data_IF_734185201759
#
_entry.id   IF_734185201759
#
_cell.length_a   1.000
_cell.length_b   1.000
_cell.length_c   1.000
_cell.angle_alpha   90.00
_cell.angle_beta   90.00
_cell.angle_gamma   90.00
#
_symmetry.space_group_name_H-M   'P 1'
#
loop_
_entity.id
_entity.type
_entity.pdbx_description
1 polymer ?
#
# COMPACT_ATOMS: atom_id res chain seq x y z
N UNK A 1 27.88 5.48 -38.13
CA UNK A 1 28.02 4.67 -37.07
C UNK A 1 28.44 5.26 -35.72
N UNK A 2 27.61 4.71 -34.52
CA UNK A 2 27.51 5.32 -33.10
C UNK A 2 28.95 5.29 -32.98
N UNK A 3 29.77 6.29 -32.42
CA UNK A 3 31.43 6.36 -32.12
C UNK A 3 31.59 5.95 -30.54
N UNK A 4 30.68 5.73 -30.09
CA UNK A 4 30.31 5.16 -28.53
C UNK A 4 30.23 3.34 -28.82
N UNK A 5 29.47 3.28 -29.34
CA UNK A 5 29.49 1.71 -29.11
C UNK A 5 30.57 1.03 -30.69
N UNK A 6 31.37 1.73 -31.24
CA UNK A 6 32.51 1.04 -31.66
C UNK A 6 33.80 1.34 -30.58
N UNK A 7 34.01 2.09 -30.16
CA UNK A 7 34.89 2.05 -29.19
C UNK A 7 34.37 1.28 -27.89
N UNK A 8 33.87 0.77 -27.72
CA UNK A 8 33.01 -0.09 -26.72
C UNK A 8 33.43 -1.61 -27.26
N UNK A 9 32.69 -1.56 -28.27
CA UNK A 9 32.90 -2.88 -29.52
C UNK A 9 34.73 -3.25 -29.73
N UNK A 10 35.42 -2.73 -29.27
CA UNK A 10 37.05 -2.98 -29.77
C UNK A 10 37.70 -2.99 -28.18
N UNK A 11 37.00 -2.20 -26.86
CA UNK A 11 37.31 -2.33 -25.49
C UNK A 11 38.18 -3.80 -24.72
N UNK A 12 37.66 -4.89 -25.04
CA UNK A 12 37.86 -6.30 -24.65
C UNK A 12 39.00 -7.05 -25.26
N UNK A 13 39.28 -6.15 -26.33
CA UNK A 13 40.73 -6.55 -27.20
C UNK A 13 42.03 -6.12 -26.70
N UNK A 14 41.83 -4.38 -26.21
CA UNK A 14 42.79 -3.93 -25.51
C UNK A 14 43.17 -3.66 -24.37
N UNK A 15 44.72 -3.95 -23.88
CA UNK A 15 45.64 -3.71 -22.74
C UNK A 15 46.37 -2.59 -22.47
N UNK A 16 46.61 -2.10 -21.32
CA UNK A 16 47.59 -1.52 -20.99
C UNK A 16 47.32 0.25 -21.23
N UNK A 17 48.22 0.77 -22.15
CA UNK A 17 48.24 2.13 -22.10
C UNK A 17 47.09 1.91 -23.19
N UNK A 18 46.68 1.19 -24.36
CA UNK A 18 45.58 1.38 -25.00
C UNK A 18 44.16 1.44 -24.89
N UNK A 19 43.81 0.34 -23.60
CA UNK A 19 42.61 0.65 -23.25
C UNK A 19 42.48 1.19 -22.14
N UNK A 20 43.63 2.13 -21.42
CA UNK A 20 43.59 3.68 -20.89
C UNK A 20 43.10 4.79 -22.02
N UNK A 21 43.84 4.63 -22.76
CA UNK A 21 43.24 6.00 -24.36
C UNK A 21 42.19 5.65 -24.48
N UNK A 22 41.48 4.19 -24.74
CA UNK A 22 40.22 4.12 -25.33
C UNK A 22 39.22 4.21 -24.27
N UNK A 23 39.21 4.38 -23.12
CA UNK A 23 38.78 4.39 -22.12
C UNK A 23 38.26 6.07 -21.66
N UNK A 24 39.49 6.70 -21.94
CA UNK A 24 39.38 8.14 -21.38
C UNK A 24 38.79 8.96 -22.80
N UNK A 25 38.69 8.94 -23.70
CA UNK A 25 38.16 8.76 -25.47
C UNK A 25 36.71 8.47 -24.79
N UNK A 26 36.10 7.41 -24.65
CA UNK A 26 35.07 6.63 -24.14
C UNK A 26 34.27 7.91 -23.05
N UNK A 27 35.05 7.86 -22.06
CA UNK A 27 35.13 8.95 -20.52
C UNK A 27 34.42 10.35 -21.37
N UNK A 28 35.41 10.76 -22.36
CA UNK A 28 35.33 12.12 -22.75
C UNK A 28 34.04 12.22 -23.76
N UNK A 29 33.59 11.29 -24.68
CA UNK A 29 32.25 11.15 -25.27
C UNK A 29 30.94 11.29 -24.51
N UNK A 30 31.31 10.55 -23.67
CA UNK A 30 29.90 10.28 -22.63
C UNK A 30 29.40 11.49 -21.44
N UNK A 31 30.73 12.49 -21.12
CA UNK A 31 30.74 13.51 -20.56
C UNK A 31 30.59 14.79 -21.13
N UNK A 32 30.73 15.26 -22.17
CA UNK A 32 30.58 15.40 -23.20
C UNK A 32 28.98 15.84 -24.14
N UNK A 33 28.48 14.76 -24.00
CA UNK A 33 26.87 14.60 -24.61
C UNK A 33 26.04 15.29 -23.73
N UNK A 34 25.37 16.12 -24.46
CA UNK A 34 24.13 16.84 -24.35
C UNK A 34 23.46 16.41 -23.22
N UNK A 35 23.07 17.23 -22.20
CA UNK A 35 22.05 17.01 -21.17
C UNK A 35 20.81 16.47 -21.91
N UNK A 36 20.37 15.30 -21.58
CA UNK A 36 18.90 14.29 -21.66
C UNK A 36 19.08 13.65 -23.20
N UNK A 37 20.26 13.62 -23.92
CA UNK A 37 20.49 13.14 -25.13
C UNK A 37 20.49 11.52 -24.30
N UNK A 38 19.62 10.66 -24.89
CA UNK A 38 19.88 8.95 -24.56
C UNK A 38 20.64 8.79 -25.54
N UNK A 39 21.73 7.89 -24.97
CA UNK A 39 23.46 7.09 -25.67
C UNK A 39 22.75 5.88 -25.82
N UNK A 40 22.78 5.74 -26.36
CA UNK A 40 22.37 4.19 -27.54
C UNK A 40 23.22 3.07 -27.00
N UNK A 41 22.59 2.19 -26.23
CA UNK A 41 23.05 0.56 -26.50
C UNK A 41 23.63 0.65 -24.95
N UNK A 42 22.96 1.38 -23.87
CA UNK A 42 23.44 1.38 -22.33
C UNK A 42 23.71 0.12 -21.94
N UNK A 43 23.02 -1.04 -22.24
CA UNK A 43 23.51 -2.03 -21.45
C UNK A 43 24.25 -2.62 -22.11
N UNK A 44 24.79 -2.71 -23.61
CA UNK A 44 26.49 -3.41 -23.90
C UNK A 44 27.39 -2.25 -22.85
N UNK A 45 27.01 -0.75 -22.92
CA UNK A 45 28.41 0.11 -21.98
C UNK A 45 28.36 -0.15 -20.78
N UNK A 46 27.46 -0.84 -19.90
CA UNK A 46 27.28 -0.94 -18.93
C UNK A 46 28.13 -2.43 -18.46
N UNK A 47 27.46 -3.28 -19.24
CA UNK A 47 28.43 -4.78 -18.97
C UNK A 47 29.35 -5.16 -19.25
N UNK A 48 29.83 -4.27 -20.73
CA UNK A 48 31.60 -4.25 -21.11
C UNK A 48 32.42 -3.31 -19.78
N UNK A 49 32.10 -2.56 -19.57
CA UNK A 49 33.01 -1.63 -18.36
C UNK A 49 33.05 -2.22 -17.34
N UNK A 50 31.65 -2.97 -17.02
CA UNK A 50 31.68 -4.05 -15.67
C UNK A 50 32.90 -4.87 -15.44
N UNK A 51 32.68 -5.37 -16.80
CA UNK A 51 33.62 -6.62 -16.99
C UNK A 51 35.08 -6.22 -17.15
N UNK A 52 35.56 -5.12 -17.83
CA UNK A 52 36.83 -4.73 -17.49
C UNK A 52 37.08 -4.12 -15.91
N UNK A 53 35.89 -3.25 -15.40
CA UNK A 53 35.76 -3.18 -13.86
C UNK A 53 36.75 -4.65 -13.18
N UNK A 54 35.96 -5.47 -13.33
CA UNK A 54 35.87 -6.59 -12.58
C UNK A 54 36.96 -7.37 -12.94
N UNK A 55 37.74 -7.09 -14.30
CA UNK A 55 39.07 -7.98 -14.90
C UNK A 55 40.61 -7.45 -14.58
N UNK A 56 40.60 -6.39 -14.41
CA UNK A 56 41.29 -5.34 -14.32
C UNK A 56 42.11 -5.40 -12.91
N UNK A 57 43.23 -5.04 -12.36
CA UNK A 57 44.29 -5.04 -11.44
C UNK A 57 45.19 -3.60 -11.31
N UNK A 58 44.45 -2.78 -12.46
CA UNK A 58 45.40 -1.03 -12.54
C UNK A 58 44.05 -0.67 -11.93
N UNK A 59 44.40 0.28 -10.64
CA UNK A 59 43.24 1.54 -10.11
C UNK A 59 43.01 2.45 -11.06
N UNK A 60 44.13 3.06 -12.15
CA UNK A 60 43.69 3.54 -12.96
C UNK A 60 43.00 3.17 -13.74
N UNK A 61 42.67 2.35 -14.36
CA UNK A 61 41.43 1.57 -15.07
C UNK A 61 40.36 1.50 -14.94
N UNK A 62 40.34 0.83 -13.38
CA UNK A 62 38.82 1.10 -12.76
C UNK A 62 38.75 1.77 -12.56
N UNK A 63 39.67 3.01 -12.04
CA UNK A 63 38.94 4.77 -11.57
C UNK A 63 38.20 5.35 -12.84
N UNK A 64 38.63 4.83 -14.28
CA UNK A 64 38.11 5.46 -15.46
C UNK A 64 36.57 4.46 -15.72
N UNK A 65 36.80 3.11 -15.42
CA UNK A 65 35.57 2.28 -15.75
C UNK A 65 34.04 3.19 -14.77
N UNK A 66 34.81 3.34 -13.18
CA UNK A 66 33.81 3.98 -12.58
C UNK A 66 33.44 5.44 -13.03
N UNK A 67 34.38 6.31 -13.84
CA UNK A 67 34.06 7.38 -14.12
C UNK A 67 32.88 7.52 -15.00
N UNK A 68 33.05 5.91 -15.92
CA UNK A 68 32.73 6.31 -17.71
C UNK A 68 31.41 5.68 -16.90
N UNK A 69 31.14 5.00 -15.83
CA UNK A 69 29.17 4.31 -15.61
C UNK A 69 28.66 5.40 -14.80
N UNK A 70 29.39 6.39 -14.15
CA UNK A 70 28.65 7.45 -13.19
C UNK A 70 28.21 8.48 -14.71
N UNK A 71 28.77 8.75 -15.38
CA UNK A 71 28.92 9.88 -16.33
C UNK A 71 27.55 9.37 -17.34
N UNK A 72 27.65 7.95 -17.61
CA UNK A 72 26.38 7.37 -18.33
C UNK A 72 24.96 7.24 -17.86
N UNK A 73 25.28 7.17 -16.65
CA UNK A 73 24.38 6.86 -15.36
C UNK A 73 23.25 8.41 -15.00
N UNK A 74 24.12 8.93 -15.15
CA UNK A 74 23.48 11.24 -14.68
C UNK A 74 23.01 11.67 -16.32
N UNK A 75 23.75 10.83 -17.27
CA UNK A 75 23.33 11.52 -19.01
C UNK A 75 21.67 10.82 -19.19
N UNK A 76 21.52 9.78 -19.04
CA UNK A 76 20.45 8.62 -19.19
C UNK A 76 19.55 9.11 -18.82
N UNK A 77 18.42 9.81 -19.72
CA UNK A 77 16.93 10.73 -19.39
C UNK A 77 15.82 9.73 -18.96
N UNK A 78 16.14 8.15 -19.57
CA UNK A 78 15.23 6.86 -19.64
C UNK A 78 15.47 6.87 -17.83
N UNK A 79 14.21 6.88 -17.31
CA UNK A 79 14.12 6.42 -16.16
C UNK A 79 15.48 5.60 -15.58
N UNK A 80 16.52 5.86 -14.72
CA UNK A 80 17.62 5.06 -14.91
C UNK A 80 16.96 3.72 -14.01
N UNK A 81 17.01 2.74 -14.96
CA UNK A 81 16.72 1.33 -14.60
C UNK A 81 17.36 1.45 -12.92
N UNK A 82 16.33 0.44 -12.35
CA UNK A 82 16.58 0.72 -10.93
C UNK A 82 17.99 -0.76 -10.81
N UNK A 83 17.53 -1.37 -11.97
CA UNK A 83 19.00 -2.30 -11.93
C UNK A 83 20.61 -1.93 -12.35
N UNK A 84 20.39 -0.54 -13.16
CA UNK A 84 21.29 0.24 -13.58
C UNK A 84 22.21 1.03 -11.68
N UNK A 85 21.26 1.44 -11.38
CA UNK A 85 21.75 2.10 -9.84
C UNK A 85 22.12 1.30 -9.27
N UNK A 86 21.82 -0.20 -8.95
CA UNK A 86 21.65 -0.85 -8.38
C UNK A 86 23.35 -2.06 -8.74
N UNK A 87 23.58 -2.02 -10.10
CA UNK A 87 24.86 -2.49 -10.54
C UNK A 87 25.59 -1.30 -10.05
N UNK A 88 25.46 0.15 -10.21
CA UNK A 88 26.25 1.10 -9.74
C UNK A 88 26.81 0.82 -8.46
N UNK A 89 25.77 0.94 -7.37
CA UNK A 89 26.10 0.62 -5.89
C UNK A 89 27.47 -0.38 -5.78
N UNK A 90 26.50 -1.76 -6.60
CA UNK A 90 27.48 -2.90 -5.99
C UNK A 90 28.57 -2.67 -6.50
N UNK A 91 29.22 -1.96 -7.92
CA UNK A 91 30.30 -2.04 -8.28
C UNK A 91 30.86 -1.12 -7.19
N UNK A 92 30.58 0.32 -6.68
CA UNK A 92 31.24 1.01 -6.32
C UNK A 92 31.37 0.58 -4.59
N UNK A 93 30.68 -0.25 -3.88
CA UNK A 93 30.93 -0.63 -2.78
C UNK A 93 31.67 -1.42 -2.70
N UNK A 94 31.78 -2.98 -4.08
CA UNK A 94 33.11 -3.51 -3.88
C UNK A 94 34.60 -2.94 -4.04
N UNK A 95 34.14 -1.85 -4.83
CA UNK A 95 35.50 -0.96 -5.02
C UNK A 95 36.19 -0.09 -3.73
N UNK A 96 34.86 0.52 -2.58
CA UNK A 96 35.44 0.78 -1.42
C UNK A 96 35.44 0.02 -0.11
N UNK A 97 35.34 -1.67 -0.76
CA UNK A 97 36.42 -2.42 0.09
C UNK A 97 37.04 -3.05 -0.75
N UNK A 98 38.08 -2.87 -1.77
CA UNK A 98 39.39 -2.87 -1.92
C UNK A 98 40.39 -2.94 -1.00
N UNK A 99 41.31 -3.80 -1.40
CA UNK A 99 42.52 -3.31 -0.51
C UNK A 99 43.58 -2.32 -0.48
N UNK A 100 43.36 -1.73 -1.83
CA UNK A 100 43.86 -0.28 -2.36
C UNK A 100 43.20 0.63 -1.88
N UNK A 101 44.44 1.61 -1.24
CA UNK A 101 43.40 2.87 -0.80
C UNK A 101 43.28 3.39 -1.59
N UNK A 102 43.86 3.70 -2.79
CA UNK A 102 43.76 4.52 -4.22
C UNK A 102 42.48 4.26 -4.60
N UNK A 103 42.30 2.97 -4.97
CA UNK A 103 40.66 2.25 -5.17
C UNK A 103 39.57 2.95 -4.18
N UNK A 104 39.73 2.53 -3.07
CA UNK A 104 38.87 3.27 -2.24
C UNK A 104 38.48 4.63 -2.22
N UNK A 105 39.30 5.11 -1.88
CA UNK A 105 39.36 6.80 -2.35
C UNK A 105 38.79 7.08 -3.39
N UNK A 106 39.15 6.52 -4.27
CA UNK A 106 38.33 6.57 -5.89
C UNK A 106 37.48 6.43 -5.90
N UNK A 107 36.84 4.94 -5.24
CA UNK A 107 35.57 4.80 -5.41
C UNK A 107 34.90 5.51 -4.19
N UNK A 108 35.16 5.69 -2.97
CA UNK A 108 34.42 6.78 -2.10
C UNK A 108 34.04 7.97 -3.06
N UNK A 109 35.29 9.21 -3.63
CA UNK A 109 34.59 10.30 -3.62
C UNK A 109 33.72 10.09 -4.98
N UNK A 110 33.59 8.70 -6.17
CA UNK A 110 32.38 8.43 -7.31
C UNK A 110 30.91 8.44 -6.78
N UNK A 111 31.14 7.75 -5.48
CA UNK A 111 29.93 7.09 -4.80
C UNK A 111 29.40 8.71 -4.34
N UNK A 112 30.00 9.50 -3.99
CA UNK A 112 29.42 10.76 -3.42
C UNK A 112 29.24 11.97 -4.63
N UNK A 113 30.36 11.95 -5.37
CA UNK A 113 29.73 12.31 -6.92
C UNK A 113 28.29 12.11 -7.57
N UNK A 114 28.16 10.57 -7.81
CA UNK A 114 26.72 9.58 -8.12
C UNK A 114 25.67 10.57 -7.59
N UNK A 115 25.68 10.27 -5.68
CA UNK A 115 24.78 11.17 -4.95
C UNK A 115 24.64 12.61 -5.23
N UNK A 116 25.89 13.23 -5.66
CA UNK A 116 25.70 14.98 -6.11
C UNK A 116 24.47 14.87 -7.30
N UNK A 117 24.84 14.18 -8.21
CA UNK A 117 24.48 13.79 -9.52
C UNK A 117 23.36 13.31 -10.03
N UNK A 118 22.95 12.25 -9.26
CA UNK A 118 21.59 11.99 -9.70
C UNK A 118 21.07 12.11 -8.10
N UNK A 119 20.01 12.19 -7.93
CA UNK A 119 18.82 12.36 -6.05
C UNK A 119 18.13 11.13 -6.42
N UNK A 120 17.81 10.50 -7.27
CA UNK A 120 17.11 9.49 -6.60
C UNK A 120 18.66 7.93 -6.52
N UNK A 121 19.81 8.27 -6.38
CA UNK A 121 20.66 7.46 -6.01
C UNK A 121 20.57 7.84 -4.65
N UNK A 122 20.35 8.70 -3.60
CA UNK A 122 20.74 8.67 -2.14
C UNK A 122 19.30 8.25 -2.01
N UNK A 123 18.09 8.34 -2.24
CA UNK A 123 17.41 7.11 -2.00
C UNK A 123 17.12 5.93 -1.99
N UNK A 124 17.61 5.64 -3.30
CA UNK A 124 17.81 3.67 -3.44
C UNK A 124 18.71 3.37 -2.60
N UNK A 125 20.00 4.69 -2.22
CA UNK A 125 21.21 3.96 -1.29
C UNK A 125 20.31 3.56 0.38
N UNK A 126 19.45 4.68 0.47
CA UNK A 126 18.83 5.13 2.22
C UNK A 126 17.88 3.35 2.41
N UNK A 127 17.19 3.56 1.26
CA UNK A 127 15.54 2.66 1.61
C UNK A 127 15.98 1.09 1.13
N UNK A 128 16.71 0.84 0.51
CA UNK A 128 16.78 -0.20 -0.57
C UNK A 128 17.73 -0.98 -0.84
N UNK A 129 19.43 -0.07 -0.94
CA UNK A 129 20.62 -0.83 -1.13
C UNK A 129 20.84 -1.56 0.07
N UNK A 130 20.63 -1.62 1.15
CA UNK A 130 20.60 -1.97 2.43
C UNK A 130 21.85 -1.42 2.61
N UNK A 131 22.56 -0.16 2.83
CA UNK A 131 23.73 0.23 2.68
C UNK A 131 23.95 0.50 4.37
N UNK A 132 23.18 0.62 5.80
CA UNK A 132 22.86 1.12 6.58
C UNK A 132 23.37 0.03 7.35
N UNK A 133 23.02 -1.51 7.10
CA UNK A 133 22.96 -2.84 7.77
C UNK A 133 24.13 -3.26 6.90
N UNK A 134 25.14 -2.82 5.48
CA UNK A 134 26.29 -2.80 4.89
C UNK A 134 27.30 -2.39 6.00
N UNK A 135 26.87 -0.76 6.25
CA UNK A 135 27.94 0.03 7.14
C UNK A 135 27.68 -0.71 8.40
N UNK A 136 27.02 -0.79 9.22
CA UNK A 136 26.91 -1.54 10.50
C UNK A 136 27.65 -2.80 10.39
N UNK A 137 27.69 -3.91 9.49
CA UNK A 137 28.83 -4.66 9.20
C UNK A 137 30.43 -4.33 9.09
N UNK A 138 30.11 -3.81 8.12
CA UNK A 138 31.86 -3.22 8.20
C UNK A 138 32.64 -2.86 9.54
N UNK A 139 31.57 -1.99 9.89
CA UNK A 139 31.76 -1.04 11.35
C UNK A 139 32.47 -1.88 12.30
N UNK A 140 31.21 -3.22 12.64
CA UNK A 140 31.33 -4.60 13.38
C UNK A 140 32.71 -5.27 13.20
N UNK A 141 33.28 -5.68 11.63
CA UNK A 141 34.17 -6.29 11.64
C UNK A 141 35.33 -6.12 12.51
N UNK A 142 35.81 -7.08 13.49
CA UNK A 142 36.75 -6.86 14.05
C UNK A 142 38.33 -7.61 13.31
N UNK A 143 39.39 -6.83 13.27
CA UNK A 143 40.42 -7.05 12.76
C UNK A 143 41.04 -8.47 12.80
N UNK A 144 40.32 -9.65 12.01
CA UNK A 144 40.86 -10.88 11.96
C UNK A 144 41.97 -11.31 11.97
N UNK A 145 43.14 -10.80 12.55
CA UNK A 145 43.93 -11.63 12.64
C UNK A 145 45.62 -11.16 13.71
N UNK A 146 45.26 -11.74 14.54
CA UNK A 146 46.11 -12.36 15.20
C UNK A 146 47.12 -13.25 14.80
N UNK A 147 48.01 -12.73 14.10
CA UNK A 147 49.46 -12.87 13.22
C UNK A 147 50.41 -11.62 13.22
N UNK A 148 51.24 -11.74 13.75
CA UNK A 148 52.39 -10.61 13.53
C UNK A 148 52.62 -10.31 12.17
N UNK A 149 51.71 -8.63 11.42
CA UNK A 149 52.29 -7.91 11.07
C UNK A 149 51.63 -6.32 10.40
N UNK A 150 52.58 -5.64 11.13
CA UNK A 150 52.14 -4.25 10.86
C UNK A 150 50.84 -3.36 9.73
N UNK A 151 51.05 -4.30 9.10
CA UNK A 151 50.79 -4.13 7.37
C UNK A 151 48.76 -4.48 7.26
N UNK A 152 48.33 -5.48 8.03
CA UNK A 152 47.12 -5.69 8.17
C UNK A 152 45.92 -4.74 8.54
N UNK A 153 46.30 -3.99 9.52
CA UNK A 153 45.77 -3.55 10.73
C UNK A 153 45.34 -1.99 10.00
N UNK A 154 45.98 -1.58 9.03
CA UNK A 154 45.67 -0.36 8.29
C UNK A 154 44.30 -0.78 6.55
N UNK A 155 44.65 -2.46 6.96
CA UNK A 155 43.29 -2.31 5.90
C UNK A 155 41.99 -2.23 5.47
N UNK A 156 41.39 -2.44 7.04
CA UNK A 156 40.21 -2.29 7.50
C UNK A 156 39.59 -0.98 7.98
N UNK A 157 40.89 0.12 8.28
CA UNK A 157 39.95 1.41 8.72
C UNK A 157 40.17 2.03 7.63
N UNK A 158 40.44 2.19 6.64
CA UNK A 158 40.37 3.38 5.67
C UNK A 158 39.31 2.43 5.23
N UNK A 159 38.53 1.53 4.68
CA UNK A 159 37.33 1.21 4.22
C UNK A 159 36.31 1.38 5.45
N UNK A 160 36.60 1.04 6.91
CA UNK A 160 35.76 1.72 8.00
C UNK A 160 35.34 3.20 7.45
N UNK A 161 36.44 4.03 7.21
CA UNK A 161 36.48 5.39 7.15
C UNK A 161 35.55 5.77 6.13
N UNK A 162 36.06 5.48 4.77
CA UNK A 162 35.19 5.78 3.61
C UNK A 162 33.80 5.35 4.08
N UNK A 163 33.17 3.97 4.33
CA UNK A 163 31.93 4.28 4.79
C UNK A 163 31.33 5.58 5.97
N UNK A 164 32.21 6.05 6.40
CA UNK A 164 31.86 7.20 7.28
C UNK A 164 31.50 8.28 6.53
N UNK A 165 32.43 8.68 6.17
CA UNK A 165 32.47 9.82 4.90
C UNK A 165 31.56 9.97 4.18
N UNK A 166 31.04 8.28 3.43
CA UNK A 166 29.81 8.73 2.53
C UNK A 166 29.01 8.83 3.78
N UNK A 167 28.25 8.08 4.98
CA UNK A 167 27.47 8.35 5.76
C UNK A 167 27.04 9.90 6.30
N UNK A 168 28.39 10.43 6.35
CA UNK A 168 28.45 12.11 6.82
C UNK A 168 27.89 12.97 5.74
N UNK A 169 28.63 12.52 4.29
CA UNK A 169 27.76 12.90 3.20
C UNK A 169 25.92 12.91 3.06
N UNK A 170 25.85 11.58 3.46
CA UNK A 170 23.71 11.08 3.36
C UNK A 170 23.60 11.92 4.41
N UNK A 171 23.89 12.05 5.41
CA UNK A 171 23.28 12.39 6.51
C UNK A 171 22.75 13.82 6.47
N UNK A 172 23.68 14.86 5.87
CA UNK A 172 22.96 15.83 5.18
C UNK A 172 22.45 16.18 4.22
N UNK A 173 21.81 14.97 3.88
CA UNK A 173 20.34 15.18 2.72
C UNK A 173 19.16 15.27 3.43
N UNK A 174 18.31 16.42 2.94
CA UNK A 174 17.24 16.57 3.01
C UNK A 174 15.83 14.93 2.73
N UNK A 175 14.74 15.18 3.23
CA UNK A 175 14.12 14.21 2.81
C UNK A 175 14.20 12.87 2.49
N UNK A 176 15.11 12.14 2.98
CA UNK A 176 15.22 10.83 3.25
C UNK A 176 14.66 10.39 4.18
N UNK A 177 13.93 8.72 4.13
CA UNK A 177 13.22 8.16 4.56
C UNK A 177 14.01 6.99 4.87
N UNK A 178 15.10 7.16 6.15
CA UNK A 178 15.83 6.39 7.27
C UNK A 178 15.05 5.05 7.77
N UNK A 179 15.59 3.83 7.33
CA UNK A 179 14.88 2.80 8.36
C UNK A 179 15.55 2.76 9.52
N UNK A 180 14.52 2.58 11.04
CA UNK A 180 14.40 3.32 12.02
C UNK A 180 14.92 1.80 12.90
N UNK A 181 15.25 0.93 12.66
CA UNK A 181 15.86 -0.06 12.88
C UNK A 181 16.97 -0.17 12.72
N UNK A 182 17.44 -0.50 11.68
CA UNK A 182 18.82 -0.12 11.17
C UNK A 182 19.92 1.17 11.23
N UNK A 183 18.84 2.26 11.48
CA UNK A 183 19.81 3.61 12.37
C UNK A 183 19.63 3.50 13.65
N UNK A 184 19.54 2.73 14.76
CA UNK A 184 19.36 2.26 15.99
C UNK A 184 20.41 1.54 15.89
N UNK A 185 20.68 0.85 15.93
CA UNK A 185 21.63 -0.18 15.65
C UNK A 185 23.14 0.44 15.31
N UNK A 186 22.86 1.22 14.00
CA UNK A 186 24.30 2.10 14.08
C UNK A 186 24.76 3.05 14.75
N UNK A 187 24.11 3.84 15.26
CA UNK A 187 23.93 4.65 16.12
C UNK A 187 24.94 3.33 17.39
N UNK A 188 24.08 2.77 18.00
CA UNK A 188 24.68 2.12 19.14
C UNK A 188 26.45 1.62 18.93
N UNK A 189 26.72 1.17 17.50
CA UNK A 189 27.60 0.86 17.42
C UNK A 189 29.12 2.23 17.26
N UNK A 190 28.33 3.51 16.28
CA UNK A 190 29.16 4.15 16.40
C UNK A 190 29.30 5.20 17.94
N UNK A 191 28.07 5.15 19.09
CA UNK A 191 28.67 5.05 20.02
C UNK A 191 29.71 4.55 20.96
N UNK A 192 29.58 3.45 20.67
CA UNK A 192 31.00 2.44 20.91
C UNK A 192 32.38 2.89 20.75
N UNK A 193 32.33 2.96 18.92
CA UNK A 193 33.66 3.62 18.68
C UNK A 193 34.13 5.15 19.09
N UNK A 194 32.62 6.06 19.40
CA UNK A 194 33.42 7.31 20.03
C UNK A 194 33.68 7.46 20.97
N UNK A 195 33.55 6.44 22.02
CA UNK A 195 33.95 6.27 23.07
C UNK A 195 35.49 5.74 23.44
N UNK A 196 35.63 5.06 22.32
CA UNK A 196 37.33 4.21 22.64
C UNK A 196 38.57 5.67 22.74
N UNK A 197 39.04 5.32 23.84
CA UNK A 197 39.92 6.42 24.76
C UNK A 197 41.19 6.03 23.90
N UNK A 198 41.74 5.50 22.50
CA UNK A 198 42.93 6.05 21.95
C UNK A 198 43.31 7.38 21.56
N UNK A 199 43.97 8.30 22.34
CA UNK A 199 45.13 8.91 21.66
C UNK A 199 44.67 10.29 21.27
N UNK A 200 45.35 11.42 21.01
CA UNK A 200 44.83 12.38 20.67
C UNK A 200 44.35 12.35 18.91
N UNK A 201 43.15 12.58 19.23
CA UNK A 201 42.09 13.09 18.10
C UNK A 201 42.66 13.92 17.02
N UNK A 202 42.93 12.72 15.67
CA UNK A 202 43.11 13.33 14.68
C UNK A 202 41.96 13.40 14.03
N UNK A 203 42.02 14.64 13.32
CA UNK A 203 40.63 15.13 12.49
C UNK A 203 39.85 14.24 11.65
N UNK A 204 40.51 13.08 11.05
CA UNK A 204 40.24 11.84 10.50
C UNK A 204 40.18 10.81 11.07
N UNK A 205 40.23 10.76 12.47
CA UNK A 205 40.13 9.34 13.00
C UNK A 205 38.94 8.64 13.15
N UNK A 206 38.61 7.56 13.35
CA UNK A 206 37.12 6.67 13.23
C UNK A 206 36.50 7.43 13.81
N UNK A 207 37.06 7.44 15.33
CA UNK A 207 36.41 8.38 16.36
C UNK A 207 35.92 9.70 16.29
N UNK A 208 36.44 10.37 15.16
CA UNK A 208 36.13 12.04 15.14
C UNK A 208 35.10 11.72 14.34
N UNK A 209 35.01 11.07 13.15
CA UNK A 209 33.88 10.84 11.72
C UNK A 209 32.61 10.55 13.05
N UNK A 210 32.63 9.22 13.97
CA UNK A 210 31.53 8.53 14.75
C UNK A 210 31.01 10.07 15.74
N UNK A 211 31.64 10.73 16.25
CA UNK A 211 31.74 11.67 17.41
C UNK A 211 30.49 13.21 16.49
N UNK A 212 30.99 13.46 15.10
CA UNK A 212 30.35 14.44 14.32
C UNK A 212 29.01 13.62 13.70
N UNK A 213 29.24 12.08 13.53
CA UNK A 213 27.64 11.64 12.85
C UNK A 213 26.70 11.13 14.14
N UNK A 214 26.99 11.36 15.07
CA UNK A 214 25.92 10.84 16.44
C UNK A 214 24.91 11.86 16.29
N UNK A 215 25.28 13.02 16.83
CA UNK A 215 24.22 14.52 16.55
C UNK A 215 23.31 14.04 15.51
N UNK A 216 23.88 13.93 14.20
CA UNK A 216 23.43 14.15 12.86
C UNK A 216 22.29 13.19 12.76
N UNK A 217 22.48 11.82 13.35
CA UNK A 217 21.84 10.57 12.74
C UNK A 217 20.67 10.63 13.80
N UNK A 218 20.97 10.84 15.75
CA UNK A 218 20.20 11.30 16.01
C UNK A 218 19.02 12.60 16.05
N UNK A 219 19.24 13.07 15.40
CA UNK A 219 18.50 13.90 14.98
C UNK A 219 17.31 13.29 13.68
N UNK A 220 17.87 13.00 13.18
CA UNK A 220 17.10 12.00 11.76
C UNK A 220 16.18 11.23 12.67
N UNK A 221 16.51 10.54 13.75
CA UNK A 221 15.37 9.78 14.32
C UNK A 221 14.00 10.31 14.61
N UNK A 222 14.72 11.30 15.68
CA UNK A 222 13.88 12.22 16.35
C UNK A 222 12.96 13.17 15.42
N UNK A 223 13.52 13.59 14.17
CA UNK A 223 12.26 13.56 13.13
C UNK A 223 11.56 12.96 12.76
N UNK A 224 11.84 11.85 11.78
CA UNK A 224 10.96 10.96 11.18
C UNK A 224 9.71 10.41 12.93
N UNK A 225 10.51 9.97 13.62
CA UNK A 225 9.41 9.62 14.86
C UNK A 225 8.00 10.91 15.29
N UNK A 226 8.68 11.90 14.96
CA UNK A 226 7.49 13.41 15.02
C UNK A 226 6.70 13.18 13.41
N UNK A 227 7.07 12.86 12.52
CA UNK A 227 6.26 13.32 11.00
C UNK A 227 5.53 11.61 11.04
N UNK A 228 5.83 10.82 11.87
CA UNK A 228 5.04 9.54 11.83
C UNK A 228 3.67 9.96 12.74
N UNK A 229 4.25 10.27 13.74
CA UNK A 229 2.88 10.54 14.52
C UNK A 229 2.16 11.40 13.82
N UNK A 230 2.20 12.44 13.49
CA UNK A 230 1.83 13.82 12.90
C UNK A 230 0.65 12.86 12.17
N UNK A 231 0.92 12.17 11.00
CA UNK A 231 -0.16 11.36 9.81
C UNK A 231 -0.86 10.91 10.79
N UNK A 232 -0.35 9.72 11.54
CA UNK A 232 -0.85 8.84 11.93
C UNK A 232 -2.90 9.48 13.23
N UNK A 233 -2.27 10.70 13.42
CA UNK A 233 -3.26 11.97 14.06
C UNK A 233 -3.91 12.03 12.88
N UNK A 234 -3.65 12.81 12.17
CA UNK A 234 -4.51 13.17 10.98
C UNK A 234 -5.29 12.36 10.10
N UNK A 235 -4.49 10.89 10.03
CA UNK A 235 -5.60 9.76 9.60
C UNK A 235 -6.90 9.45 10.42
N UNK A 236 -6.39 9.38 11.83
CA UNK A 236 -7.87 9.10 13.08
C UNK A 236 -8.44 10.10 12.84
N UNK A 237 -7.90 11.13 12.56
CA UNK A 237 -8.96 12.25 12.51
C UNK A 237 -10.13 12.28 11.08
N UNK A 238 -9.19 11.85 10.09
CA UNK A 238 -10.28 11.58 9.25
C UNK A 238 -10.77 10.42 9.16
N UNK A 239 -10.32 9.41 9.63
CA UNK A 239 -11.61 7.88 9.92
C UNK A 239 -11.95 8.59 10.92
N UNK A 240 -12.60 8.93 12.14
CA UNK A 240 -13.40 9.93 12.97
C UNK A 240 -14.64 10.50 12.00
N UNK A 241 -14.00 11.36 11.67
CA UNK A 241 -15.02 12.37 10.60
C UNK A 241 -15.85 11.43 9.57
N UNK A 242 -15.10 10.43 8.42
CA UNK A 242 -16.00 9.29 8.29
C UNK A 242 -17.17 8.14 8.37
N UNK A 243 -16.50 7.93 10.19
CA UNK A 243 -17.12 6.89 10.80
C UNK A 243 -18.84 8.30 11.39
N UNK A 244 -18.60 9.49 11.57
CA UNK A 244 -19.47 10.17 12.36
C UNK A 244 -20.35 10.81 10.83
N UNK A 245 -20.10 10.70 9.71
CA UNK A 245 -20.79 11.33 8.30
C UNK A 245 -21.77 9.60 8.01
N UNK A 246 -21.06 8.20 8.31
CA UNK A 246 -21.63 7.08 7.87
C UNK A 246 -22.97 6.98 9.53
N UNK A 247 -22.66 7.66 10.34
CA UNK A 247 -23.38 7.35 11.79
C UNK A 247 -25.11 8.36 11.23
N UNK A 248 -24.02 10.01 10.57
CA UNK A 248 -25.60 9.87 10.29
C UNK A 248 -26.63 9.86 9.02
N UNK A 249 -25.16 9.27 8.20
CA UNK A 249 -26.53 8.81 6.95
C UNK A 249 -27.60 7.04 7.48
N UNK A 250 -26.64 6.74 8.30
CA UNK A 250 -27.72 5.35 9.16
C UNK A 250 -28.84 6.35 10.06
N UNK A 251 -29.12 7.13 10.74
CA UNK A 251 -29.63 7.40 11.76
C UNK A 251 -30.91 8.17 10.29
N UNK A 252 -30.10 8.95 9.00
CA UNK A 252 -31.24 9.16 8.73
C UNK A 252 -31.58 8.27 7.64
N UNK A 253 -31.09 7.03 7.15
CA UNK A 253 -31.62 5.75 6.86
C UNK A 253 -32.84 4.98 7.46
N UNK A 254 -32.50 5.01 9.18
CA UNK A 254 -33.94 4.43 9.98
C UNK A 254 -34.60 5.29 10.05
N UNK A 255 -34.50 6.88 10.15
CA UNK A 255 -35.53 7.76 10.06
C UNK A 255 -36.47 7.71 8.86
N UNK A 256 -35.95 7.33 7.79
CA UNK A 256 -36.63 7.56 6.42
C UNK A 256 -37.54 5.84 6.35
N UNK A 257 -37.18 4.88 7.18
CA UNK A 257 -37.57 3.50 7.36
C UNK A 257 -38.85 3.53 8.41
N UNK A 258 -38.74 4.02 9.10
CA UNK A 258 -39.62 4.27 10.41
C UNK A 258 -41.01 5.29 9.69
N UNK A 259 -40.22 6.56 9.22
CA UNK A 259 -41.71 7.23 8.28
C UNK A 259 -42.58 6.00 7.52
N UNK A 260 -42.09 5.43 6.90
CA UNK A 260 -42.56 4.25 5.56
C UNK A 260 -43.43 3.20 6.45
N UNK A 261 -43.27 3.18 7.80
CA UNK A 261 -43.69 1.91 8.33
C UNK A 261 -45.01 2.29 9.24
N UNK A 262 -45.03 4.05 9.68
CA UNK A 262 -46.13 4.55 10.15
C UNK A 262 -47.25 4.61 8.97
N UNK A 263 -47.06 5.14 7.63
CA UNK A 263 -47.51 5.46 6.40
C UNK A 263 -48.28 3.85 6.21
N UNK A 264 -47.89 2.89 6.07
CA UNK A 264 -48.38 1.49 6.10
C UNK A 264 -49.06 0.93 6.97
N UNK A 265 -48.95 1.27 8.37
CA UNK A 265 -50.03 1.35 9.68
C UNK A 265 -51.40 2.02 9.05
N UNK A 266 -51.30 3.07 8.79
CA UNK A 266 -51.73 3.88 9.05
C UNK A 266 -53.35 3.76 7.73
N UNK A 267 -52.46 3.11 6.44
CA UNK A 267 -53.18 2.37 5.50
C UNK A 267 -53.81 1.34 5.63
N UNK A 268 -53.24 -0.01 6.98
CA UNK A 268 -54.06 -0.87 6.97
C UNK A 268 -55.22 -0.95 7.93
N UNK A 269 -54.62 0.31 8.64
CA UNK A 269 -55.82 1.10 9.49
C UNK A 269 -57.29 1.44 8.51
N UNK A 270 -57.11 2.02 8.08
CA UNK A 270 -57.86 2.41 7.20
C UNK A 270 -58.63 1.44 6.20
N UNK A 271 -58.03 0.91 6.20
CA UNK A 271 -58.60 -0.56 5.24
C UNK A 271 -59.63 -1.48 6.01
N UNK A 272 -59.23 -1.76 7.53
CA UNK A 272 -59.58 -2.33 8.25
C UNK A 272 -60.95 -1.50 8.38
N UNK A 273 -61.37 -0.56 9.04
CA UNK A 273 -62.50 0.36 9.15
C UNK A 273 -62.95 0.28 8.24
N UNK A 274 -62.66 0.40 6.40
CA UNK A 274 -63.72 0.33 5.52
C UNK A 274 -63.91 -1.28 5.69
N UNK A 275 -63.58 -2.10 5.81
CA UNK A 275 -64.14 -3.86 5.62
C UNK A 275 -64.93 -3.44 6.63
N UNK A 276 -65.00 -3.08 7.97
CA UNK A 276 -65.56 -3.51 9.29
C UNK A 276 -67.01 -2.45 8.65
N UNK A 277 -67.18 -1.39 8.01
CA UNK A 277 -68.55 -0.54 7.15
C UNK A 277 -69.03 -1.01 6.82
N UNK A 278 -68.19 -1.97 5.30
CA UNK A 278 -68.55 -2.74 4.51
C UNK A 278 -69.15 -4.24 5.05
N UNK A 279 -69.11 -4.38 6.23
CA UNK A 279 -69.78 -5.54 6.85
C UNK A 279 -71.02 -5.77 7.07
N UNK A 280 -71.29 -3.95 8.02
CA UNK A 280 -72.41 -3.86 8.65
C UNK A 280 -73.41 -3.62 7.73
N UNK A 281 -72.59 -2.83 6.36
CA UNK A 281 -74.19 -2.33 5.44
C UNK A 281 -74.52 -3.68 4.47
N UNK A 282 -73.87 -4.82 4.10
CA UNK A 282 -73.81 -6.07 3.68
C UNK A 282 -74.68 -6.65 5.02
N UNK A 283 -74.69 -6.68 6.20
CA UNK A 283 -75.29 -7.76 7.31
C UNK A 283 -76.61 -6.78 7.58
N UNK A 284 -76.85 -5.53 7.06
CA UNK A 284 -77.87 -4.93 7.20
C UNK A 284 -78.95 -5.23 6.20
N UNK A 285 -78.54 -5.09 4.80
CA UNK A 285 -79.34 -5.30 3.58
C UNK A 285 -79.52 -6.73 3.38
N UNK A 286 -78.93 -7.87 3.93
CA UNK A 286 -79.19 -9.40 3.79
C UNK A 286 -80.52 -9.45 5.22
N UNK A 287 -80.44 -8.70 6.40
CA UNK A 287 -81.60 -8.66 7.72
C UNK A 287 -82.56 -8.30 6.45
N UNK A 288 -82.73 -6.93 5.75
CA UNK A 288 -83.96 -6.52 5.50
C UNK A 288 -84.24 -6.84 4.05
N UNK A 289 -83.39 -8.22 3.37
CA UNK A 289 -84.23 -9.15 2.45
C UNK A 289 -84.86 -10.48 3.32
N UNK A 290 -83.63 -10.64 4.35
CA UNK A 290 -84.72 -11.90 4.94
C UNK A 290 -85.98 -11.45 6.04
N UNK A 291 -86.26 -10.07 6.13
CA UNK A 291 -87.12 -9.55 6.63
C UNK A 291 -88.22 -9.71 5.51
N UNK A 292 -88.05 -8.73 4.30
CA UNK A 292 -88.86 -8.62 3.08
C UNK A 292 -89.59 -10.15 2.68
N UNK A 293 -88.57 -11.20 2.75
CA UNK A 293 -88.92 -12.36 2.45
C UNK A 293 -89.94 -13.00 3.68
N UNK A 294 -89.76 -12.90 5.12
CA UNK A 294 -90.08 -13.55 6.02
C UNK A 294 -91.83 -13.05 5.90
N UNK A 295 -92.16 -11.40 5.76
CA UNK A 295 -93.13 -10.83 5.84
C UNK A 295 -94.10 -11.09 4.46
N UNK A 296 -93.62 -10.82 3.32
CA UNK A 296 -93.96 -12.07 2.51
C UNK A 296 -94.68 -13.25 2.70
N UNK A 297 -93.91 -14.10 2.90
CA UNK A 297 -94.57 -15.89 3.48
C UNK A 297 -95.34 -15.72 4.64
N UNK A 298 -95.78 -15.20 5.71
CA UNK A 298 -96.55 -14.69 6.39
C UNK A 298 -98.10 -14.13 5.78
N UNK A 299 -97.70 -13.12 4.91
CA UNK A 299 -99.00 -12.53 4.06
C UNK A 299 -99.58 -13.30 3.07
N UNK A 300 -98.91 -14.27 2.43
CA UNK A 300 -99.17 -15.51 2.19
C UNK A 300 -99.67 -16.77 3.04
N UNK A 301 -99.69 -16.85 4.01
CA UNK A 301 -100.28 -18.03 5.20
C UNK A 301 -101.64 -16.78 5.23
N UNK A 302 -101.35 -15.45 5.59
CA UNK A 302 -102.87 -14.89 5.70
C UNK A 302 -103.77 -14.72 4.85
N UNK A 303 -103.54 -15.02 3.70
CA UNK A 303 -104.00 -15.20 2.12
C UNK A 303 -104.82 -16.84 2.05
N UNK A 304 -104.44 -17.90 2.64
CA UNK A 304 -104.59 -18.88 2.56
C UNK A 304 -105.66 -19.46 4.17
N UNK A 305 -105.50 -19.34 5.11
CA UNK A 305 -106.74 -18.78 6.19
C UNK A 305 -107.57 -18.00 5.64
N UNK A 306 -108.07 -17.61 4.75
CA UNK A 306 -109.26 -16.75 4.17
C UNK A 306 -110.16 -18.00 3.38
N UNK A 307 -109.33 -19.05 2.70
CA UNK A 307 -110.02 -19.75 1.63
C UNK A 307 -110.12 -21.26 2.17
N UNK A 308 -109.66 -21.57 3.84
CA UNK A 308 -109.47 -22.52 4.21
C UNK A 308 -110.66 -22.76 5.67
N UNK A 309 -111.72 -22.18 5.79
CA UNK A 309 -112.73 -22.45 6.63
C UNK A 309 -114.12 -23.12 5.66
N UNK A 310 -113.94 -22.89 4.83
CA UNK A 310 -115.12 -24.14 3.90
C UNK A 310 -115.36 -25.53 3.73
N UNK A 311 -113.83 -26.39 3.55
CA UNK A 311 -113.66 -27.39 3.60
C UNK A 311 -113.68 -28.48 4.52
N UNK A 312 -112.95 -27.80 5.94
CA UNK A 312 -112.71 -28.79 6.91
C UNK A 312 -113.85 -29.20 7.41
N UNK A 313 -115.23 -28.93 7.49
CA UNK A 313 -116.38 -29.67 7.58
C UNK A 313 -116.94 -30.80 7.08
N UNK A 314 -116.45 -31.15 5.85
CA UNK A 314 -117.25 -31.73 5.10
C UNK A 314 -116.33 -33.20 5.14
N UNK A 315 -114.74 -33.54 4.59
CA UNK A 315 -113.99 -34.09 5.16
C UNK A 315 -114.07 -34.96 6.65
N UNK A 316 -114.21 -34.14 8.03
CA UNK A 316 -114.36 -34.76 9.39
C UNK A 316 -115.64 -35.73 9.16
N UNK A 317 -116.74 -35.31 8.52
CA UNK A 317 -117.89 -36.58 8.42
C UNK A 317 -117.76 -37.68 7.39
N UNK A 318 -117.01 -37.46 6.07
CA UNK A 318 -116.75 -38.09 5.44
C UNK A 318 -116.16 -39.57 6.35
N UNK A 319 -114.94 -38.96 6.69
CA UNK A 319 -113.95 -40.58 7.58
C UNK A 319 -115.08 -41.08 9.33
N UNK A 320 -115.78 -40.14 9.42
CA UNK A 320 -116.53 -40.86 10.67
C UNK A 320 -117.49 -42.02 10.08
N UNK A 321 -118.09 -41.62 8.54
CA UNK A 321 -118.85 -42.53 8.21
C UNK A 321 -118.23 -43.75 7.75
N UNK A 322 -116.58 -43.88 7.27
CA UNK A 322 -115.97 -44.67 6.55
C UNK A 322 -115.35 -45.40 7.76
N UNK A 323 -115.47 -45.24 8.69
CA UNK A 323 -114.58 -45.97 10.23
C UNK A 323 -115.91 -46.36 10.77
N UNK A 324 -117.21 -46.03 10.79
CA UNK A 324 -117.83 -47.07 11.34
C UNK A 324 -118.75 -48.47 10.76
N UNK A 325 -118.10 -47.87 8.92
CA UNK A 325 -118.74 -49.11 8.83
C UNK A 325 -117.73 -50.67 8.56
N UNK A 326 -116.27 -49.74 8.51
CA UNK A 326 -115.38 -51.00 8.67
C UNK A 326 -115.23 -51.67 9.87
N UNK A 327 -116.23 -51.28 11.31
CA UNK A 327 -116.15 -51.98 12.54
C UNK A 327 -117.42 -53.04 12.74
N UNK A 328 -118.26 -52.93 11.53
CA UNK A 328 -119.42 -54.34 11.58
C UNK A 328 -119.11 -55.46 10.51
N UNK A 329 -117.32 -55.52 9.81
CA UNK A 329 -117.19 -56.68 9.22
C UNK A 329 -115.54 -57.65 10.10
N UNK A 330 -116.11 -57.08 10.98
CA UNK A 330 -115.22 -58.08 12.22
C UNK A 330 -116.02 -59.01 12.97
#
# INVERSE_FOLDING_TARGET
SNEILTIVASLEKEKGEQLKDSLRQLLFLISTSPDGQRIEGGEIIIDKIMKIFCTQNESEIQALCLSILLNFNSKSNSQVNESHIQTLYASLIQAIQSTDLAITESATYQLIQAMKKLPEFKQFLVQRSGFLKKTTEILLQENSSSSSSSQQIVSNDHVKSAFLDILLYIVNAKNLKWNQIELIELINILEVIARSEEGQQEEDSLEAKAQQLLPLLKMKISKQGKESKQQNCDQCQKLGEELHQKEDEAKNKSNVRNAKRIDVENVHLHVSIAKSRIARIVHGSVKNVINLIVNNVLKKELNVQYVGIGYAESVQSNVKLVLRNAVLIV
#
